data_IF_720794219243
#
_entry.id   IF_720794219243
#
_cell.length_a   1.000
_cell.length_b   1.000
_cell.length_c   1.000
_cell.angle_alpha   90.00
_cell.angle_beta   90.00
_cell.angle_gamma   90.00
#
_symmetry.space_group_name_H-M   'P 1'
#
loop_
_entity.id
_entity.type
_entity.pdbx_description
1 polymer ?
#
# COMPACT_ATOMS: atom_id res chain seq x y z
N UNK A 1 -28.24 -56.32 33.35
CA UNK A 1 -28.38 -57.08 31.82
C UNK A 1 -27.76 -56.19 30.92
N UNK A 2 -26.26 -56.30 30.86
CA UNK A 2 -25.83 -57.01 29.59
C UNK A 2 -25.00 -56.52 28.70
N UNK A 3 -23.77 -56.41 28.64
CA UNK A 3 -22.74 -56.88 28.12
C UNK A 3 -22.63 -57.28 26.53
N UNK A 4 -21.99 -56.29 25.73
CA UNK A 4 -21.11 -56.55 25.03
C UNK A 4 -20.72 -55.10 24.00
N UNK A 5 -19.49 -55.42 24.53
CA UNK A 5 -18.01 -55.50 23.83
C UNK A 5 -17.90 -55.14 22.19
N UNK A 6 -16.33 -54.36 22.42
CA UNK A 6 -15.45 -54.35 21.32
C UNK A 6 -15.96 -54.83 19.97
N UNK A 7 -15.96 -53.41 19.13
CA UNK A 7 -15.47 -53.82 17.27
C UNK A 7 -14.50 -52.42 17.46
N UNK A 8 -13.08 -52.58 18.14
CA UNK A 8 -12.33 -52.10 17.78
C UNK A 8 -11.80 -52.77 16.81
N UNK A 9 -11.58 -52.90 15.40
CA UNK A 9 -10.71 -53.41 14.73
C UNK A 9 -10.92 -52.35 13.59
N UNK A 10 -9.18 -52.66 12.94
CA UNK A 10 -8.13 -52.53 12.08
C UNK A 10 -8.73 -50.81 10.85
N UNK A 11 -8.27 -49.99 11.60
CA UNK A 11 -7.56 -48.68 11.06
C UNK A 11 -6.35 -49.33 10.85
N UNK A 12 -5.89 -50.35 10.11
CA UNK A 12 -4.61 -50.44 9.47
C UNK A 12 -4.15 -49.51 8.68
N UNK A 13 -3.30 -48.56 8.44
CA UNK A 13 -2.48 -47.85 7.78
C UNK A 13 -1.77 -49.05 7.01
N UNK A 14 -2.37 -49.09 5.89
CA UNK A 14 -1.23 -49.98 4.75
C UNK A 14 -0.56 -48.65 4.65
N UNK A 15 0.65 -49.05 5.12
CA UNK A 15 1.68 -48.13 4.66
C UNK A 15 2.25 -48.27 2.94
N UNK A 16 2.44 -47.04 1.95
CA UNK A 16 2.65 -47.56 0.47
C UNK A 16 3.77 -48.32 0.79
N UNK A 17 3.62 -49.79 -0.30
CA UNK A 17 4.86 -50.23 -0.83
C UNK A 17 5.41 -49.54 -1.94
N UNK A 18 6.17 -48.69 -1.32
CA UNK A 18 7.13 -47.69 -2.15
C UNK A 18 8.08 -49.32 -2.77
N UNK A 19 7.90 -49.46 -4.19
CA UNK A 19 8.79 -50.16 -4.56
C UNK A 19 10.21 -49.35 -5.10
N UNK A 20 11.09 -50.24 -4.43
CA UNK A 20 12.64 -49.88 -4.29
C UNK A 20 13.20 -49.78 -5.32
N UNK A 21 13.00 -50.29 -6.71
CA UNK A 21 13.44 -49.57 -7.99
C UNK A 21 12.07 -49.82 -9.16
N UNK A 22 12.49 -49.04 -9.58
CA UNK A 22 11.87 -48.80 -11.41
C UNK A 22 12.74 -49.22 -12.26
N UNK A 23 12.11 -50.22 -13.35
CA UNK A 23 12.50 -50.87 -14.00
C UNK A 23 12.05 -50.68 -15.59
N UNK A 24 13.07 -49.90 -16.72
CA UNK A 24 12.58 -49.55 -17.79
C UNK A 24 12.55 -50.83 -18.53
N UNK A 25 11.26 -51.39 -19.16
CA UNK A 25 11.74 -52.64 -20.07
C UNK A 25 11.21 -52.65 -21.40
N UNK A 26 11.43 -53.73 -22.25
CA UNK A 26 11.16 -53.15 -23.71
C UNK A 26 10.77 -54.78 -24.70
N UNK A 27 9.63 -54.44 -24.62
CA UNK A 27 9.11 -56.01 -25.20
C UNK A 27 9.81 -56.72 -26.70
N UNK A 28 9.10 -57.55 -27.36
CA UNK A 28 9.26 -57.92 -28.60
C UNK A 28 9.07 -57.20 -29.81
N UNK A 29 7.97 -56.29 -29.28
CA UNK A 29 6.93 -55.53 -30.64
C UNK A 29 7.57 -53.85 -30.36
N UNK A 30 8.43 -53.68 -28.93
CA UNK A 30 9.01 -52.73 -29.10
C UNK A 30 8.74 -51.65 -28.30
N UNK A 31 7.33 -52.22 -27.63
CA UNK A 31 6.81 -51.14 -26.50
C UNK A 31 7.63 -51.32 -25.29
N UNK A 32 7.65 -50.09 -24.58
CA UNK A 32 8.30 -49.68 -23.55
C UNK A 32 7.10 -49.30 -22.39
N UNK A 33 7.71 -49.95 -21.19
CA UNK A 33 7.33 -49.75 -20.21
C UNK A 33 7.83 -49.73 -18.48
N UNK A 34 7.68 -48.66 -17.47
CA UNK A 34 8.32 -48.66 -16.85
C UNK A 34 7.34 -49.05 -15.44
N UNK A 35 7.97 -50.34 -15.13
CA UNK A 35 7.44 -51.24 -13.94
C UNK A 35 7.74 -51.23 -12.29
N UNK A 36 7.54 -51.25 -11.50
CA UNK A 36 7.82 -51.94 -10.15
C UNK A 36 8.64 -52.52 -9.82
N UNK A 37 8.76 -53.92 -10.68
CA UNK A 37 8.84 -55.50 -10.44
C UNK A 37 9.75 -55.02 -11.52
N UNK A 38 10.83 -56.58 -11.83
CA UNK A 38 11.71 -56.81 -12.49
C UNK A 38 10.76 -57.27 -14.01
N UNK A 39 11.45 -56.41 -15.18
CA UNK A 39 10.99 -56.97 -16.54
C UNK A 39 10.49 -58.24 -16.53
N UNK A 40 9.09 -58.74 -16.89
CA UNK A 40 8.95 -60.09 -17.27
C UNK A 40 9.92 -60.58 -18.38
N UNK A 41 9.61 -62.38 -18.30
CA UNK A 41 10.55 -63.09 -19.10
C UNK A 41 9.97 -62.68 -20.79
N UNK A 42 10.73 -62.41 -21.57
CA UNK A 42 10.90 -61.83 -22.72
C UNK A 42 10.23 -60.60 -23.39
N UNK A 43 10.83 -59.63 -22.24
CA UNK A 43 11.46 -58.63 -22.39
C UNK A 43 13.05 -57.36 -22.22
N UNK A 44 13.68 -56.93 -22.66
CA UNK A 44 14.72 -56.52 -22.52
C UNK A 44 14.52 -55.37 -21.62
N UNK A 45 15.61 -55.45 -20.29
CA UNK A 45 15.68 -54.57 -19.23
C UNK A 45 16.30 -53.17 -20.27
N UNK A 46 16.07 -52.36 -20.04
CA UNK A 46 16.61 -50.88 -20.50
C UNK A 46 17.53 -50.57 -19.42
N UNK A 47 16.98 -50.02 -18.14
CA UNK A 47 17.70 -49.55 -16.88
C UNK A 47 16.64 -50.26 -15.77
N UNK A 48 17.79 -49.98 -14.54
CA UNK A 48 17.20 -49.78 -13.49
C UNK A 48 17.08 -48.72 -12.60
N UNK A 49 16.43 -48.12 -11.83
CA UNK A 49 16.73 -46.77 -11.12
C UNK A 49 16.17 -47.31 -9.87
N UNK A 50 16.82 -46.61 -8.51
CA UNK A 50 16.37 -46.51 -7.30
C UNK A 50 15.13 -45.54 -7.48
N UNK A 51 13.84 -45.78 -6.57
CA UNK A 51 12.50 -45.19 -6.53
C UNK A 51 12.38 -44.88 -5.00
N UNK A 52 14.11 -44.92 -4.01
CA UNK A 52 13.46 -44.06 -3.10
C UNK A 52 13.41 -42.58 -3.01
N UNK A 53 12.04 -42.53 -2.20
CA UNK A 53 12.13 -40.94 -2.51
C UNK A 53 12.87 -40.15 -1.32
N UNK A 54 13.59 -39.05 -2.05
CA UNK A 54 14.26 -38.60 -1.39
C UNK A 54 14.31 -37.66 0.00
N UNK A 55 14.79 -37.85 1.09
CA UNK A 55 14.41 -37.60 2.35
C UNK A 55 13.87 -35.72 2.11
N UNK A 56 12.79 -35.70 2.55
CA UNK A 56 12.08 -34.35 2.67
C UNK A 56 13.32 -33.25 3.43
N UNK A 57 13.04 -31.98 3.53
CA UNK A 57 13.58 -31.50 4.01
C UNK A 57 13.20 -31.54 5.93
N UNK A 58 14.74 -31.25 6.27
CA UNK A 58 14.76 -31.77 7.50
C UNK A 58 13.23 -30.63 8.80
N UNK A 59 12.89 -30.90 10.19
CA UNK A 59 11.67 -30.59 10.76
C UNK A 59 12.78 -28.96 11.17
N UNK A 60 14.76 -28.95 11.24
CA UNK A 60 15.39 -27.93 11.43
C UNK A 60 15.30 -26.97 10.71
N UNK A 61 15.67 -27.87 8.93
CA UNK A 61 15.86 -26.85 7.65
C UNK A 61 14.34 -26.11 7.40
N UNK A 62 13.29 -26.78 7.48
CA UNK A 62 11.79 -26.14 7.64
C UNK A 62 11.82 -25.01 8.23
N UNK A 63 12.29 -25.17 9.87
CA UNK A 63 11.93 -23.88 11.21
C UNK A 63 13.53 -22.79 10.46
N UNK A 64 14.67 -23.22 10.05
CA UNK A 64 15.51 -22.00 10.00
C UNK A 64 15.10 -21.56 8.63
N UNK A 65 14.42 -22.07 7.61
CA UNK A 65 13.74 -21.01 6.34
C UNK A 65 12.76 -20.39 6.72
N UNK A 66 11.61 -20.62 7.71
CA UNK A 66 10.78 -20.03 7.82
C UNK A 66 10.92 -18.54 8.74
N UNK A 67 12.34 -19.25 10.08
CA UNK A 67 12.60 -18.04 10.56
C UNK A 67 13.43 -16.86 9.50
N UNK A 68 13.98 -17.53 9.08
CA UNK A 68 14.65 -16.48 7.87
C UNK A 68 13.67 -15.40 7.06
N UNK A 69 12.50 -16.11 6.54
CA UNK A 69 11.18 -15.16 5.82
C UNK A 69 10.75 -14.82 6.50
N UNK A 70 10.29 -14.84 7.96
CA UNK A 70 9.97 -14.09 9.07
C UNK A 70 10.79 -12.60 8.88
N UNK A 71 12.34 -12.91 9.20
CA UNK A 71 12.68 -12.05 9.70
C UNK A 71 13.30 -10.84 8.34
N UNK A 72 12.85 -11.21 6.87
CA UNK A 72 12.77 -10.78 5.45
C UNK A 72 11.56 -9.97 5.65
N UNK A 73 10.77 -10.33 6.32
CA UNK A 73 9.44 -9.46 6.37
C UNK A 73 9.48 -8.62 7.29
N UNK A 74 9.82 -9.01 8.21
CA UNK A 74 9.71 -7.63 9.35
C UNK A 74 11.04 -6.17 8.67
N UNK A 75 11.69 -7.10 8.05
CA UNK A 75 12.88 -5.58 7.64
C UNK A 75 12.14 -5.40 6.68
N UNK A 76 11.29 -5.30 5.56
CA UNK A 76 10.86 -5.26 4.48
C UNK A 76 9.72 -4.06 5.10
N UNK A 77 8.79 -5.14 6.10
CA UNK A 77 7.48 -3.61 7.09
C UNK A 77 8.41 -2.66 6.95
N UNK A 78 9.75 -2.58 8.22
CA UNK A 78 9.52 -1.73 8.33
C UNK A 78 10.10 -0.79 7.49
N UNK A 79 10.98 -0.85 6.54
CA UNK A 79 11.67 -0.27 5.30
C UNK A 79 9.94 0.75 4.90
N UNK A 80 9.31 -0.26 4.22
CA UNK A 80 7.62 0.27 4.16
C UNK A 80 7.61 1.52 5.19
N UNK A 81 7.13 1.36 6.32
CA UNK A 81 6.77 2.30 7.30
C UNK A 81 8.19 3.63 7.13
N UNK A 82 9.13 3.05 7.06
CA UNK A 82 10.53 4.58 6.33
C UNK A 82 10.17 5.21 5.39
N UNK A 83 9.90 4.46 4.81
CA UNK A 83 9.88 4.87 3.28
C UNK A 83 8.39 6.29 2.52
N UNK A 84 7.19 5.39 3.67
CA UNK A 84 5.76 5.89 4.02
C UNK A 84 6.13 7.01 4.87
N UNK A 85 6.88 7.14 5.80
CA UNK A 85 7.16 8.29 7.10
C UNK A 85 7.59 9.33 5.81
N UNK A 86 8.65 9.34 5.43
CA UNK A 86 9.57 10.25 4.79
C UNK A 86 8.55 10.71 3.56
N UNK A 87 7.70 10.02 3.16
CA UNK A 87 7.12 10.88 1.99
C UNK A 87 6.02 11.61 2.59
N UNK A 88 5.04 11.14 3.51
CA UNK A 88 4.68 11.85 4.27
C UNK A 88 5.06 13.44 5.05
N UNK A 89 6.07 13.57 5.27
CA UNK A 89 7.34 14.47 5.79
C UNK A 89 7.18 15.59 4.93
N UNK A 90 7.58 14.83 3.29
CA UNK A 90 8.27 15.35 2.22
C UNK A 90 6.67 16.55 2.05
N UNK A 91 5.73 15.22 1.95
CA UNK A 91 4.41 16.47 1.83
C UNK A 91 3.79 17.64 2.20
N UNK A 92 4.02 16.99 3.63
CA UNK A 92 3.90 18.06 4.80
C UNK A 92 4.82 19.49 4.23
N UNK A 93 6.10 18.96 4.38
CA UNK A 93 6.78 19.81 3.96
C UNK A 93 6.45 20.92 2.74
N UNK A 94 6.31 20.11 1.86
CA UNK A 94 5.33 21.05 0.66
C UNK A 94 4.36 22.12 1.04
N UNK A 95 3.51 21.54 1.82
CA UNK A 95 1.86 21.80 1.48
C UNK A 95 2.30 23.00 2.86
N UNK A 96 3.04 23.49 3.70
CA UNK A 96 3.32 24.26 4.48
C UNK A 96 4.60 25.09 3.84
N UNK A 97 5.42 24.32 2.72
CA UNK A 97 5.81 25.75 1.70
C UNK A 97 5.25 26.83 1.24
N UNK A 98 4.32 26.10 0.56
CA UNK A 98 2.75 26.18 -0.23
C UNK A 98 1.58 27.01 0.41
N UNK A 99 1.48 27.14 1.85
CA UNK A 99 1.15 27.71 2.57
C UNK A 99 1.62 29.18 2.85
N UNK A 100 2.89 28.80 3.13
CA UNK A 100 3.92 30.30 3.70
C UNK A 100 4.17 31.15 2.04
N UNK A 101 3.91 30.88 1.34
CA UNK A 101 4.29 31.37 0.17
C UNK A 101 2.73 32.41 -0.40
N UNK A 102 1.38 31.26 0.07
CA UNK A 102 0.21 31.78 -0.12
C UNK A 102 -0.08 33.13 0.66
N UNK A 103 0.69 32.85 1.92
CA UNK A 103 0.12 33.65 3.20
C UNK A 103 0.97 35.04 2.84
N UNK A 104 2.51 35.04 2.31
CA UNK A 104 3.19 36.31 1.58
C UNK A 104 2.62 36.86 0.19
N UNK A 105 2.32 36.17 -0.24
CA UNK A 105 1.47 36.61 -1.54
C UNK A 105 -0.01 37.35 -1.42
N UNK A 106 -0.85 36.91 0.15
CA UNK A 106 -2.08 37.51 0.27
C UNK A 106 -1.75 38.78 1.11
N UNK A 107 -0.36 39.06 2.31
CA UNK A 107 0.39 40.13 2.67
C UNK A 107 0.73 41.14 1.34
N UNK A 108 1.22 40.40 0.57
CA UNK A 108 1.78 41.76 -0.55
C UNK A 108 0.82 41.78 -1.71
N UNK A 109 -0.43 41.19 -1.82
CA UNK A 109 -1.55 41.62 -2.79
C UNK A 109 -2.25 43.15 -1.60
N UNK A 110 -2.22 42.67 -0.15
CA UNK A 110 -2.92 43.22 0.68
C UNK A 110 -1.81 45.04 0.54
N UNK A 111 -0.91 44.37 0.65
CA UNK A 111 -0.03 45.79 0.36
C UNK A 111 -0.12 46.61 -0.87
N UNK A 112 0.05 46.23 -2.09
CA UNK A 112 -0.22 46.75 -3.39
C UNK A 112 -1.72 47.38 -3.38
N UNK A 113 -3.15 47.21 -2.60
CA UNK A 113 -4.07 47.61 -2.65
C UNK A 113 -4.02 49.57 -3.06
N UNK A 114 -4.61 49.13 -4.19
CA UNK A 114 -4.53 50.92 -4.26
C UNK A 114 -4.99 51.95 -3.27
N UNK A 115 -5.18 52.93 -3.37
CA UNK A 115 -5.48 53.95 -2.41
C UNK A 115 -7.05 54.16 -2.67
N UNK A 116 -7.96 53.54 -4.21
CA UNK A 116 -8.92 53.95 -4.10
C UNK A 116 -10.09 52.72 -3.56
N UNK A 117 -8.99 51.40 -3.71
CA UNK A 117 -9.80 49.82 -2.83
C UNK A 117 -9.60 50.15 -2.07
N UNK A 118 -8.56 51.06 -1.26
CA UNK A 118 -8.65 51.10 0.78
C UNK A 118 -9.55 52.21 0.90
N UNK A 119 -9.98 53.52 -0.17
CA UNK A 119 -10.49 54.07 0.38
C UNK A 119 -12.48 53.56 0.37
N UNK A 120 -13.21 52.57 -0.30
CA UNK A 120 -13.73 51.81 -0.56
C UNK A 120 -14.03 51.23 0.85
N UNK A 121 -13.20 50.15 1.06
CA UNK A 121 -12.97 48.69 2.00
C UNK A 121 -13.30 50.23 3.44
N UNK A 122 -12.53 51.16 3.78
CA UNK A 122 -12.73 52.21 4.73
C UNK A 122 -14.22 52.53 4.74
N UNK A 123 -14.82 52.74 3.86
CA UNK A 123 -16.46 53.32 3.87
C UNK A 123 -16.58 52.64 4.16
N UNK A 124 -16.96 51.58 3.53
CA UNK A 124 -18.14 50.21 3.72
C UNK A 124 -18.08 49.69 5.32
N UNK A 125 -16.99 49.77 5.76
CA UNK A 125 -16.24 49.25 6.92
C UNK A 125 -16.87 50.20 8.20
N UNK A 126 -16.14 51.37 7.82
CA UNK A 126 -17.32 52.35 8.82
C UNK A 126 -18.71 52.62 8.75
N UNK A 127 -19.32 52.44 7.50
CA UNK A 127 -20.63 52.29 7.04
C UNK A 127 -21.24 50.89 8.18
N UNK A 128 -20.37 49.79 8.62
CA UNK A 128 -21.11 48.61 9.16
C UNK A 128 -20.89 48.94 10.52
N UNK A 129 -20.24 50.23 11.16
CA UNK A 129 -19.79 50.44 12.29
C UNK A 129 -21.59 51.26 12.79
N UNK A 130 -22.66 50.29 13.35
CA UNK A 130 -23.75 51.30 13.63
C UNK A 130 -23.69 52.35 14.88
N UNK A 131 -22.47 51.82 15.70
CA UNK A 131 -21.76 52.37 16.83
C UNK A 131 -21.55 54.27 16.29
N UNK A 132 -21.04 54.32 15.19
CA UNK A 132 -20.68 55.85 15.00
C UNK A 132 -21.44 56.58 14.40
N UNK A 133 -22.88 56.40 14.08
CA UNK A 133 -24.22 56.72 14.20
C UNK A 133 -24.11 57.73 13.05
N UNK A 134 -23.61 57.58 11.53
CA UNK A 134 -22.91 58.51 10.87
C UNK A 134 -24.08 59.35 10.84
N UNK A 135 -24.11 60.82 10.53
CA UNK A 135 -24.89 61.63 9.80
C UNK A 135 -25.12 61.23 8.35
N UNK A 136 -26.28 61.45 7.53
CA UNK A 136 -26.50 61.67 6.50
C UNK A 136 -25.60 62.96 5.93
N UNK A 137 -24.92 63.51 6.12
CA UNK A 137 -24.03 64.59 5.79
C UNK A 137 -22.30 64.41 5.85
N UNK A 138 -22.22 63.71 7.01
CA UNK A 138 -21.06 63.02 7.35
C UNK A 138 -20.89 61.34 6.28
N UNK A 139 -21.75 60.41 6.05
CA UNK A 139 -22.00 59.38 4.85
C UNK A 139 -21.86 60.38 3.90
N UNK A 140 -22.26 61.76 3.25
CA UNK A 140 -22.31 62.18 1.90
C UNK A 140 -20.43 62.64 2.19
N UNK A 141 -20.00 63.06 2.91
CA UNK A 141 -18.80 63.71 2.83
C UNK A 141 -17.80 62.30 2.78
N UNK A 142 -18.09 61.48 3.47
CA UNK A 142 -17.50 59.95 3.34
C UNK A 142 -16.95 59.46 1.66
N UNK A 143 -18.26 59.40 1.37
CA UNK A 143 -18.73 59.08 -0.20
C UNK A 143 -17.64 60.05 -1.62
N UNK A 144 -17.88 60.91 -0.72
CA UNK A 144 -16.85 61.87 -1.87
C UNK A 144 -15.70 62.09 -1.10
N UNK A 145 -15.00 61.72 -0.42
CA UNK A 145 -13.62 61.29 -0.10
C UNK A 145 -13.13 60.26 -1.23
N UNK A 146 -14.26 59.03 -0.68
CA UNK A 146 -13.61 57.98 -1.84
C UNK A 146 -13.85 58.42 -3.15
N UNK A 147 -14.66 59.26 -3.76
CA UNK A 147 -14.68 59.54 -5.16
C UNK A 147 -13.25 60.35 -5.61
N UNK A 148 -12.67 60.98 -4.40
CA UNK A 148 -11.58 61.69 -4.24
C UNK A 148 -10.14 61.15 -4.45
N UNK A 149 -10.16 59.82 -3.72
CA UNK A 149 -9.21 58.56 -3.76
C UNK A 149 -9.35 57.96 -4.63
N UNK A 150 -10.62 57.78 -5.72
CA UNK A 150 -10.40 57.20 -6.70
C UNK A 150 -10.39 58.13 -8.04
N UNK A 151 -10.22 59.35 -8.26
CA UNK A 151 -9.53 59.95 -9.12
C UNK A 151 -9.12 59.40 -10.38
N UNK A 152 -7.64 59.27 -10.11
CA UNK A 152 -6.89 58.22 -10.89
C UNK A 152 -7.69 57.41 -11.59
N UNK A 153 -8.58 56.50 -11.24
CA UNK A 153 -9.26 55.48 -12.14
C UNK A 153 -10.09 56.13 -13.38
N UNK A 154 -10.81 57.00 -12.92
CA UNK A 154 -12.11 58.07 -13.92
C UNK A 154 -11.20 58.70 -15.07
N UNK A 155 -9.99 58.99 -14.48
CA UNK A 155 -9.31 60.00 -15.55
C UNK A 155 -8.46 60.10 -16.83
N UNK A 156 -8.30 58.25 -17.20
CA UNK A 156 -8.00 57.26 -17.88
C UNK A 156 -8.43 57.09 -19.17
#
# INVERSE_FOLDING_TARGET
MRRLLLAFCCLGLAAPAAADSLYKCTDKEGAVSILSVPCPAGSTQVWKRDATPEAGPSVEELAARAALAEAEARRAAEQARQAEAERLAEQQRLEAEAKALAEEEAGNRTRIKSDCTKAHEFSEAALEKEWLRLTEAQQAELRNWVVAQCAHVYER
#
